data_IF_273753446110
#
_entry.id   IF_273753446110
#
_cell.length_a   1.000
_cell.length_b   1.000
_cell.length_c   1.000
_cell.angle_alpha   90.00
_cell.angle_beta   90.00
_cell.angle_gamma   90.00
#
_symmetry.space_group_name_H-M   'P 1'
#
loop_
_entity.id
_entity.type
_entity.pdbx_description
1 polymer ?
#
# COMPACT_ATOMS: atom_id res chain seq x y z
N UNK A 1 -51.63 -12.82 20.54
CA UNK A 1 -52.64 -11.50 20.64
C UNK A 1 -52.16 -10.07 20.28
N UNK A 2 -51.90 -8.85 19.54
CA UNK A 2 -52.28 -9.00 17.64
C UNK A 2 -51.97 -7.60 17.79
N UNK A 3 -51.11 -7.50 16.78
CA UNK A 3 -50.84 -7.07 15.06
C UNK A 3 -51.00 -5.34 14.85
N UNK A 4 -50.04 -5.19 14.30
CA UNK A 4 -50.40 -3.90 12.77
C UNK A 4 -50.09 -3.11 13.09
N UNK A 5 -49.37 -1.93 12.47
CA UNK A 5 -49.11 -1.78 11.24
C UNK A 5 -47.49 -1.21 10.88
N UNK A 6 -46.86 -1.68 9.75
CA UNK A 6 -45.83 -0.86 9.00
C UNK A 6 -46.04 -0.18 8.03
N UNK A 7 -45.50 1.01 7.63
CA UNK A 7 -45.39 1.60 6.37
C UNK A 7 -43.52 1.60 5.87
N UNK A 8 -43.89 0.75 5.02
CA UNK A 8 -42.64 0.14 3.66
C UNK A 8 -42.75 1.12 2.58
N UNK A 9 -42.06 1.94 2.52
CA UNK A 9 -40.91 2.33 1.06
C UNK A 9 -40.32 1.85 0.56
N UNK A 10 -40.81 1.42 -0.72
CA UNK A 10 -40.28 0.67 -1.88
C UNK A 10 -40.00 1.78 -3.18
N UNK A 11 -38.70 2.04 -3.52
CA UNK A 11 -38.53 2.65 -4.73
C UNK A 11 -37.94 1.62 -5.60
N UNK A 12 -38.58 1.40 -6.79
CA UNK A 12 -38.12 0.41 -7.70
C UNK A 12 -37.45 1.60 -9.04
N UNK A 13 -36.40 1.01 -9.43
CA UNK A 13 -35.81 1.86 -10.88
C UNK A 13 -35.85 0.33 -11.88
N UNK A 14 -36.01 -0.04 -12.86
CA UNK A 14 -36.26 -0.80 -14.09
C UNK A 14 -35.12 -0.20 -14.77
N UNK A 15 -34.46 -1.58 -14.63
CA UNK A 15 -32.77 -1.05 -16.03
C UNK A 15 -34.09 -0.92 -18.06
N UNK A 16 -33.40 -0.25 -18.27
CA UNK A 16 -33.69 -0.12 -19.64
C UNK A 16 -32.35 -0.48 -20.24
N UNK A 17 -31.99 -1.41 -21.14
CA UNK A 17 -31.03 -1.65 -22.14
C UNK A 17 -31.34 -1.22 -23.66
N UNK A 18 -30.78 -0.23 -24.00
CA UNK A 18 -30.79 0.27 -25.80
C UNK A 18 -29.39 -0.15 -26.02
N UNK A 19 -29.39 -1.31 -27.25
CA UNK A 19 -28.83 -2.11 -28.02
C UNK A 19 -28.46 -1.01 -29.27
N UNK A 20 -27.10 -0.71 -29.99
CA UNK A 20 -26.82 -0.30 -30.84
C UNK A 20 -27.16 -0.66 -32.31
N UNK A 21 -27.51 0.08 -33.20
CA UNK A 21 -27.15 -0.71 -34.68
C UNK A 21 -26.16 -0.55 -35.35
N UNK A 22 -25.37 -1.31 -36.48
CA UNK A 22 -24.30 -1.82 -36.91
C UNK A 22 -24.79 -1.32 -38.34
N UNK A 23 -23.46 -0.97 -39.43
CA UNK A 23 -23.41 -0.92 -40.67
C UNK A 23 -24.35 -1.01 -41.88
N UNK A 24 -24.12 -0.25 -42.43
CA UNK A 24 -24.18 -0.94 -43.85
C UNK A 24 -23.10 0.00 -44.50
N UNK A 25 -22.43 -0.86 -45.40
CA UNK A 25 -21.78 -1.33 -46.92
C UNK A 25 -22.55 -0.73 -48.17
N UNK A 26 -22.08 0.15 -49.06
CA UNK A 26 -22.54 0.21 -49.95
C UNK A 26 -21.77 -0.01 -51.19
N UNK A 27 -21.34 -0.93 -51.79
CA UNK A 27 -20.79 -1.31 -52.96
C UNK A 27 -21.05 -0.38 -54.33
N UNK A 28 -19.35 -0.60 -55.09
CA UNK A 28 -18.80 -0.07 -56.22
C UNK A 28 -19.72 -0.56 -57.16
N UNK A 29 -20.24 0.60 -57.96
CA UNK A 29 -19.85 0.18 -59.81
C UNK A 29 -19.37 1.03 -60.95
N UNK A 30 -18.68 0.41 -61.34
CA UNK A 30 -18.22 1.16 -62.54
C UNK A 30 -18.99 1.25 -64.08
N UNK A 31 -18.81 2.49 -64.29
CA UNK A 31 -19.29 2.92 -66.11
C UNK A 31 -18.13 3.74 -66.70
N UNK A 32 -17.63 2.91 -67.64
CA UNK A 32 -16.66 3.01 -68.48
C UNK A 32 -16.55 3.98 -69.56
N UNK A 33 -15.27 4.34 -70.22
CA UNK A 33 -14.84 5.08 -71.18
C UNK A 33 -15.56 6.53 -72.25
N UNK A 34 -14.45 7.02 -72.47
CA UNK A 34 -14.02 8.01 -73.47
C UNK A 34 -12.85 8.33 -73.60
N UNK A 35 -12.20 8.40 -74.41
CA UNK A 35 -10.52 8.70 -74.73
C UNK A 35 -10.53 10.22 -75.53
N UNK A 36 -9.45 11.23 -75.35
CA UNK A 36 -9.35 12.27 -76.49
C UNK A 36 -7.76 12.66 -76.00
N UNK A 37 -7.41 12.37 -76.79
CA UNK A 37 -5.59 13.07 -76.55
C UNK A 37 -5.11 14.09 -76.97
N UNK A 38 -4.58 15.43 -76.15
CA UNK A 38 -3.63 16.50 -76.89
C UNK A 38 -2.82 16.55 -75.93
N UNK A 39 -1.11 16.72 -76.44
CA UNK A 39 -0.18 17.92 -76.10
C UNK A 39 0.19 18.22 -75.07
N UNK A 40 1.43 17.86 -74.81
CA UNK A 40 2.59 18.61 -73.55
C UNK A 40 2.33 20.12 -73.54
N UNK A 41 3.05 20.27 -72.54
CA UNK A 41 3.48 21.58 -71.89
C UNK A 41 4.32 20.97 -70.38
N UNK A 42 6.09 21.17 -70.41
CA UNK A 42 6.45 21.12 -69.06
C UNK A 42 5.98 22.15 -68.11
N UNK A 43 6.01 21.65 -66.89
CA UNK A 43 5.40 22.02 -65.71
C UNK A 43 6.34 21.77 -64.53
N UNK A 44 7.19 22.67 -63.85
CA UNK A 44 8.14 22.25 -63.12
C UNK A 44 7.45 21.47 -61.51
N UNK A 45 7.73 20.30 -61.35
CA UNK A 45 7.30 20.18 -60.00
C UNK A 45 7.59 20.21 -58.84
N UNK A 46 6.58 21.61 -58.43
CA UNK A 46 6.82 22.22 -57.02
C UNK A 46 6.45 20.58 -56.10
N UNK A 47 7.53 20.67 -55.27
CA UNK A 47 7.97 19.96 -54.26
C UNK A 47 6.50 19.97 -53.38
N UNK A 48 5.66 18.56 -53.54
CA UNK A 48 4.50 18.49 -52.65
C UNK A 48 5.43 19.10 -51.08
N UNK A 49 4.35 20.34 -50.88
CA UNK A 49 4.00 20.72 -49.26
C UNK A 49 4.15 20.09 -48.31
N UNK A 50 4.64 19.04 -47.80
CA UNK A 50 4.55 18.58 -46.59
C UNK A 50 3.53 19.39 -45.94
N UNK A 51 2.05 19.01 -45.83
CA UNK A 51 1.25 19.35 -44.76
C UNK A 51 1.79 19.24 -43.30
N UNK A 52 2.56 20.15 -42.71
CA UNK A 52 2.85 20.61 -41.30
C UNK A 52 1.55 20.42 -40.51
N UNK A 53 0.91 18.92 -40.08
CA UNK A 53 -0.24 19.34 -38.73
C UNK A 53 -0.28 20.59 -38.34
N UNK A 54 -1.17 21.60 -37.86
CA UNK A 54 -0.84 22.67 -36.85
C UNK A 54 -0.05 21.89 -35.73
N UNK A 55 0.34 22.56 -35.02
CA UNK A 55 1.07 22.89 -34.17
C UNK A 55 -0.09 22.49 -33.03
N UNK A 56 -0.03 21.36 -31.86
CA UNK A 56 -0.50 21.21 -30.70
C UNK A 56 -1.09 22.41 -30.20
N UNK A 57 -1.89 23.72 -30.30
CA UNK A 57 -2.41 24.32 -29.27
C UNK A 57 -2.53 24.26 -27.89
N UNK A 58 -2.32 24.74 -26.95
CA UNK A 58 -2.58 24.55 -25.67
C UNK A 58 -4.03 25.00 -25.84
N UNK A 59 -5.44 24.25 -25.59
CA UNK A 59 -6.28 24.78 -25.33
C UNK A 59 -6.52 25.01 -23.64
N UNK A 60 -5.68 25.32 -22.51
CA UNK A 60 -6.12 25.93 -21.52
C UNK A 60 -4.19 26.24 -21.10
N UNK A 61 -4.04 26.84 -20.51
CA UNK A 61 -2.95 27.23 -19.83
C UNK A 61 -1.83 26.17 -19.56
N UNK A 62 -0.04 26.61 -19.43
CA UNK A 62 0.22 25.44 -18.99
C UNK A 62 0.66 24.90 -17.19
N UNK A 63 0.86 24.56 -16.69
CA UNK A 63 1.07 24.06 -15.24
C UNK A 63 2.11 25.29 -14.61
N UNK A 64 2.23 25.46 -13.75
CA UNK A 64 2.46 26.40 -12.77
C UNK A 64 3.96 25.44 -13.12
N UNK A 65 5.28 26.19 -12.64
CA UNK A 65 6.78 25.85 -12.35
C UNK A 65 7.07 26.44 -11.46
N UNK A 66 6.52 27.01 -10.37
CA UNK A 66 6.36 26.90 -8.42
C UNK A 66 6.68 25.99 -8.10
N UNK A 67 7.79 26.40 -7.40
CA UNK A 67 8.00 24.86 -6.58
C UNK A 67 7.09 24.48 -5.33
N UNK A 68 6.63 23.66 -5.06
CA UNK A 68 5.93 22.73 -4.10
C UNK A 68 6.74 22.20 -2.69
N UNK A 69 7.60 22.65 -2.56
CA UNK A 69 8.56 22.54 -1.46
C UNK A 69 7.88 22.27 0.15
N UNK A 70 8.41 21.35 0.43
CA UNK A 70 7.49 21.48 2.47
C UNK A 70 8.27 22.43 2.89
N UNK A 71 7.25 23.23 3.64
CA UNK A 71 7.20 24.34 4.62
C UNK A 71 8.16 24.54 5.90
N UNK A 72 7.80 23.23 6.72
CA UNK A 72 8.53 22.84 7.67
C UNK A 72 8.39 21.63 8.37
N UNK A 73 9.06 21.03 8.82
CA UNK A 73 9.18 19.53 9.76
C UNK A 73 8.75 19.50 11.33
N UNK A 74 8.72 18.49 11.77
CA UNK A 74 8.92 18.13 13.27
C UNK A 74 9.63 19.04 14.01
N UNK A 75 10.89 19.51 13.69
CA UNK A 75 12.05 19.94 14.15
C UNK A 75 11.76 21.57 14.14
N UNK A 76 11.08 21.85 13.65
CA UNK A 76 10.98 23.28 12.95
C UNK A 76 10.47 23.89 14.23
N UNK A 77 10.38 25.05 14.35
CA UNK A 77 10.12 26.34 15.70
C UNK A 77 8.50 26.44 15.76
N UNK A 78 7.35 26.39 16.43
CA UNK A 78 6.10 26.57 16.13
C UNK A 78 5.72 28.12 15.61
N UNK A 79 6.81 28.87 15.80
CA UNK A 79 6.33 30.01 14.99
C UNK A 79 6.28 30.28 13.05
N UNK A 80 6.93 29.01 12.72
CA UNK A 80 6.14 28.90 11.10
C UNK A 80 5.59 28.18 10.48
N UNK A 81 4.71 27.52 11.59
CA UNK A 81 3.78 26.90 10.85
C UNK A 81 2.60 27.86 10.82
N UNK A 82 2.27 27.16 8.98
CA UNK A 82 0.74 28.52 9.07
C UNK A 82 0.30 27.98 8.28
N UNK A 83 -1.23 28.01 8.01
CA UNK A 83 -1.98 27.99 7.08
C UNK A 83 -1.68 28.54 6.21
N UNK A 84 -0.25 28.98 5.44
CA UNK A 84 -0.15 30.03 4.07
C UNK A 84 1.01 29.31 3.19
N UNK A 85 0.74 29.64 1.90
CA UNK A 85 1.61 29.21 0.62
C UNK A 85 2.04 30.13 0.06
N UNK A 86 2.82 30.85 0.17
CA UNK A 86 3.04 32.07 -0.70
C UNK A 86 2.55 33.22 -0.82
N UNK A 87 1.23 33.53 -1.49
CA UNK A 87 0.40 34.25 -1.47
C UNK A 87 -1.44 34.03 -1.03
N UNK A 88 -1.16 32.58 -1.18
CA UNK A 88 -2.43 31.78 -0.51
C UNK A 88 -2.52 31.65 0.80
N UNK A 89 -3.61 31.31 1.58
CA UNK A 89 -4.01 31.17 2.56
C UNK A 89 -4.03 32.29 3.64
N UNK A 90 -4.04 32.10 4.76
CA UNK A 90 -3.95 33.16 6.20
C UNK A 90 -3.72 32.24 7.43
N UNK A 91 -3.36 33.09 8.27
CA UNK A 91 -2.81 32.93 10.04
C UNK A 91 -4.15 32.31 10.55
N UNK A 92 -3.82 31.29 11.32
CA UNK A 92 -4.86 29.93 12.31
C UNK A 92 -5.32 31.39 13.53
N UNK A 93 -6.36 31.52 13.61
CA UNK A 93 -7.19 32.64 14.46
C UNK A 93 -7.59 31.70 16.02
N UNK A 94 -7.80 30.74 15.83
CA UNK A 94 -8.85 29.86 16.60
C UNK A 94 -7.78 28.93 17.26
N UNK A 95 -8.31 28.03 18.24
CA UNK A 95 -7.90 27.26 18.73
C UNK A 95 -6.69 25.97 17.87
N UNK A 96 -5.34 25.61 18.41
CA UNK A 96 -4.48 24.88 17.11
C UNK A 96 -3.94 23.64 18.21
N UNK A 97 -3.85 22.71 17.18
CA UNK A 97 -2.52 21.46 17.46
C UNK A 97 -1.53 21.44 17.05
N UNK A 98 -0.11 22.43 17.07
CA UNK A 98 0.70 22.49 16.57
C UNK A 98 1.53 21.25 16.51
N UNK A 99 1.97 20.33 17.43
CA UNK A 99 2.08 18.93 17.39
C UNK A 99 1.58 18.74 15.62
N UNK A 100 0.54 18.38 15.53
CA UNK A 100 -0.34 17.76 14.37
C UNK A 100 0.22 18.76 13.17
N UNK A 101 0.28 19.83 13.11
CA UNK A 101 0.28 20.15 12.34
C UNK A 101 1.80 20.40 11.48
N UNK A 102 3.09 20.23 12.66
CA UNK A 102 4.22 19.88 12.74
C UNK A 102 4.79 18.22 11.70
N UNK A 103 3.60 17.81 12.00
CA UNK A 103 4.12 16.92 11.14
C UNK A 103 2.61 16.88 10.17
N UNK A 104 2.04 17.43 9.63
CA UNK A 104 1.44 17.26 8.76
C UNK A 104 1.54 18.74 7.21
N UNK A 105 2.63 19.19 6.93
CA UNK A 105 3.09 20.60 6.71
C UNK A 105 1.66 20.74 5.18
N UNK A 106 2.25 19.21 4.14
CA UNK A 106 1.45 19.56 3.33
C UNK A 106 0.55 19.13 2.95
N UNK A 107 -0.38 19.14 4.62
CA UNK A 107 -2.19 18.83 4.65
C UNK A 107 -2.16 20.19 5.07
N UNK A 108 -1.44 20.94 6.42
CA UNK A 108 -2.24 22.04 6.60
C UNK A 108 -1.98 23.42 5.20
N UNK A 109 -0.65 23.12 5.19
CA UNK A 109 -0.37 24.16 4.04
C UNK A 109 0.11 23.59 2.43
N UNK A 110 -1.05 22.83 1.48
CA UNK A 110 -1.17 21.80 0.45
C UNK A 110 -0.44 22.49 -0.71
N UNK A 111 0.60 21.47 -1.29
CA UNK A 111 0.61 21.92 -2.89
C UNK A 111 -0.49 22.82 -3.79
N UNK A 112 0.33 23.88 -4.59
CA UNK A 112 -0.98 24.44 -5.09
C UNK A 112 -1.24 23.56 -6.22
N UNK A 113 -0.96 22.69 -6.30
CA UNK A 113 -1.65 21.71 -7.42
C UNK A 113 -2.53 20.73 -6.92
N UNK A 114 -3.05 20.69 -5.44
CA UNK A 114 -3.88 19.66 -4.73
C UNK A 114 -5.33 20.32 -4.98
N UNK A 115 -6.07 19.73 -5.64
CA UNK A 115 -7.25 19.80 -6.06
C UNK A 115 -8.41 18.99 -5.52
N UNK A 116 -10.06 19.30 -5.16
CA UNK A 116 -10.81 18.57 -5.02
C UNK A 116 -10.98 18.02 -4.22
N UNK A 117 -12.01 16.54 -3.61
CA UNK A 117 -12.17 15.99 -2.64
C UNK A 117 -11.43 14.55 -2.77
N UNK A 118 -10.50 14.41 -2.36
CA UNK A 118 -9.95 13.08 -2.16
C UNK A 118 -10.16 12.09 -0.15
N UNK A 119 -10.53 11.34 -0.55
CA UNK A 119 -11.16 10.86 1.03
C UNK A 119 -9.89 10.68 1.72
N UNK A 120 -9.93 10.38 3.05
CA UNK A 120 -8.71 10.46 4.00
C UNK A 120 -7.95 9.21 3.82
N UNK A 121 -6.98 9.44 3.52
CA UNK A 121 -5.96 8.25 2.82
C UNK A 121 -4.73 8.36 4.01
N UNK A 122 -4.32 8.71 5.39
CA UNK A 122 -3.71 8.76 6.52
C UNK A 122 -3.92 8.36 7.51
N UNK A 123 -3.79 6.82 8.31
CA UNK A 123 -3.75 6.57 9.88
C UNK A 123 -3.14 6.60 10.45
N UNK A 124 -2.70 6.98 11.44
CA UNK A 124 -1.74 6.91 12.44
C UNK A 124 -1.85 5.95 12.87
N UNK A 125 -1.34 4.46 13.74
CA UNK A 125 -1.66 3.95 14.86
C UNK A 125 -1.97 4.50 15.99
N UNK A 126 -1.60 5.28 16.43
CA UNK A 126 -1.29 6.15 17.50
C UNK A 126 -3.15 6.40 17.85
N UNK A 127 -3.81 6.73 16.65
CA UNK A 127 -5.16 7.18 17.40
C UNK A 127 -6.14 5.67 17.04
N UNK A 128 -5.47 4.49 16.55
CA UNK A 128 -6.17 3.26 17.30
C UNK A 128 -6.64 3.34 18.65
N UNK A 129 -7.53 2.48 19.18
CA UNK A 129 -7.94 2.11 20.63
C UNK A 129 -6.71 1.12 20.43
N UNK A 130 -6.16 0.91 21.56
CA UNK A 130 -5.17 -0.10 21.73
C UNK A 130 -5.60 -1.20 23.30
N UNK A 131 -6.21 -2.00 22.93
CA UNK A 131 -6.48 -3.46 23.60
C UNK A 131 -5.62 -4.08 24.40
N UNK A 132 -5.31 -3.55 25.49
CA UNK A 132 -4.48 -3.93 26.56
C UNK A 132 -4.85 -5.33 27.44
N UNK A 133 -3.68 -5.91 27.45
CA UNK A 133 -3.84 -7.06 27.97
C UNK A 133 -2.49 -7.81 28.75
N UNK A 134 -2.47 -9.04 29.79
CA UNK A 134 -1.85 -9.28 30.36
C UNK A 134 -0.63 -10.32 29.82
N UNK A 135 0.88 -9.64 29.07
CA UNK A 135 1.36 -10.37 28.26
C UNK A 135 1.58 -9.38 27.38
N UNK A 136 0.75 -8.26 26.99
CA UNK A 136 1.00 -7.66 25.28
C UNK A 136 -0.14 -6.85 25.02
N UNK A 137 -0.53 -6.21 23.62
CA UNK A 137 -1.42 -5.69 22.97
C UNK A 137 -1.22 -5.73 21.72
N UNK A 138 -2.93 -5.03 21.94
CA UNK A 138 -2.92 -5.21 20.01
C UNK A 138 -4.12 -3.76 19.77
N UNK A 139 -3.74 -3.20 18.84
CA UNK A 139 -4.54 -1.94 17.83
C UNK A 139 -4.13 -2.15 16.80
N UNK A 140 -5.77 -2.09 16.02
CA UNK A 140 -6.18 -2.10 14.70
C UNK A 140 -6.59 -0.75 13.77
N UNK A 141 -6.68 -0.94 12.31
CA UNK A 141 -6.92 -0.10 11.42
C UNK A 141 -8.01 -1.09 10.71
N UNK A 142 -9.29 -0.04 10.20
CA UNK A 142 -9.92 -0.86 9.46
C UNK A 142 -11.04 0.32 8.74
N UNK A 143 -11.95 -0.21 8.31
CA UNK A 143 -13.06 0.63 7.55
C UNK A 143 -13.94 1.46 8.91
N UNK A 144 -14.11 1.42 9.90
CA UNK A 144 -14.23 2.22 11.17
C UNK A 144 -13.39 3.42 11.09
N UNK A 145 -12.42 3.44 11.30
CA UNK A 145 -10.61 4.54 11.13
C UNK A 145 -10.61 4.88 10.13
N UNK A 146 -10.72 4.35 9.15
CA UNK A 146 -10.43 4.62 7.34
C UNK A 146 -11.28 3.74 7.01
N UNK A 147 -11.97 4.90 6.15
CA UNK A 147 -13.11 4.09 5.48
C UNK A 147 -12.82 3.78 3.86
N UNK A 148 -11.72 4.41 3.87
CA UNK A 148 -11.20 4.35 2.08
C UNK A 148 -10.81 2.82 2.03
N UNK A 149 -10.05 2.45 3.08
CA UNK A 149 -9.42 0.96 2.97
C UNK A 149 -10.20 -0.05 3.28
N UNK A 150 -10.65 -0.17 1.73
CA UNK A 150 -11.94 -1.10 1.75
C UNK A 150 -11.77 -2.87 1.86
N UNK A 151 -10.26 -2.90 1.15
CA UNK A 151 -9.93 -4.01 0.96
C UNK A 151 -9.25 -5.21 1.83
N UNK A 152 -8.86 -4.14 2.35
CA UNK A 152 -7.27 -4.30 3.79
C UNK A 152 -7.62 -3.50 4.78
N UNK A 153 -7.06 -4.71 6.04
CA UNK A 153 -7.59 -3.91 7.43
C UNK A 153 -5.86 -4.34 7.71
N UNK A 154 -5.40 -3.90 8.80
CA UNK A 154 -4.47 -4.06 10.01
C UNK A 154 -4.07 -4.10 11.31
N UNK A 155 -3.76 -5.03 12.21
CA UNK A 155 -3.31 -5.07 13.47
C UNK A 155 -1.89 -4.80 13.60
N UNK A 156 -1.92 -3.97 14.42
CA UNK A 156 -0.11 -3.61 15.38
C UNK A 156 -0.37 -4.30 16.15
N UNK A 157 0.47 -5.45 16.69
CA UNK A 157 0.74 -6.00 17.92
C UNK A 157 1.91 -6.59 18.56
N UNK A 158 1.98 -6.50 19.92
CA UNK A 158 3.11 -6.75 20.69
C UNK A 158 2.48 -7.86 21.71
N UNK A 159 3.34 -8.73 21.56
CA UNK A 159 3.66 -9.52 22.89
C UNK A 159 5.21 -9.48 23.49
N UNK A 160 4.68 -10.00 25.31
CA UNK A 160 6.22 -9.71 26.40
C UNK A 160 6.37 -10.87 26.14
N UNK A 161 8.01 -10.91 26.42
CA UNK A 161 8.88 -12.39 26.07
C UNK A 161 8.12 -13.39 26.83
N UNK A 162 7.88 -14.81 25.84
CA UNK A 162 7.23 -15.89 26.08
C UNK A 162 5.69 -15.87 25.99
N UNK A 163 5.04 -14.42 26.10
CA UNK A 163 3.39 -14.13 25.93
C UNK A 163 2.77 -14.82 24.59
N UNK A 164 1.73 -15.82 24.78
CA UNK A 164 0.94 -16.21 23.74
C UNK A 164 0.12 -15.56 22.90
N UNK A 165 0.00 -15.32 21.23
CA UNK A 165 -1.57 -14.46 21.01
C UNK A 165 -2.05 -16.08 20.50
N UNK A 166 -3.16 -16.77 21.78
CA UNK A 166 -3.99 -17.42 21.75
C UNK A 166 -4.18 -18.46 20.10
N UNK A 167 -4.23 -19.66 20.23
CA UNK A 167 -4.58 -20.98 19.19
C UNK A 167 -5.89 -20.19 18.85
N UNK A 168 -6.12 -19.87 17.44
CA UNK A 168 -7.27 -19.04 16.60
C UNK A 168 -6.92 -19.36 15.04
N UNK A 169 -8.24 -19.16 14.95
CA UNK A 169 -8.77 -19.00 13.28
C UNK A 169 -9.30 -17.69 13.16
N UNK A 170 -9.17 -17.32 11.54
CA UNK A 170 -9.93 -16.42 10.94
C UNK A 170 -10.47 -16.92 9.26
N UNK A 171 -11.40 -15.87 9.02
CA UNK A 171 -12.07 -16.20 7.76
C UNK A 171 -11.31 -15.54 6.65
N UNK A 172 -10.20 -14.63 6.86
CA UNK A 172 -9.64 -14.01 6.11
C UNK A 172 -8.18 -14.43 6.36
N UNK A 173 -7.32 -14.75 5.05
CA UNK A 173 -5.76 -14.60 4.82
C UNK A 173 -5.68 -13.64 5.84
N UNK A 174 -4.15 -14.01 6.57
CA UNK A 174 -2.99 -13.01 7.63
C UNK A 174 -1.75 -13.09 6.75
N UNK A 175 -1.10 -12.02 6.58
CA UNK A 175 0.24 -11.67 5.89
C UNK A 175 0.77 -10.55 7.29
N UNK A 176 2.02 -11.02 7.55
CA UNK A 176 2.69 -10.42 8.88
C UNK A 176 3.97 -9.79 8.03
N UNK A 177 4.80 -9.02 8.58
CA UNK A 177 5.92 -8.29 8.82
C UNK A 177 6.21 -8.24 10.74
N UNK A 178 7.27 -8.85 11.01
CA UNK A 178 7.73 -8.35 12.18
C UNK A 178 8.72 -7.02 12.33
N UNK A 179 8.47 -6.35 12.98
CA UNK A 179 8.94 -5.36 13.67
C UNK A 179 10.27 -5.25 13.92
N UNK A 180 9.54 -5.73 15.45
CA UNK A 180 10.93 -6.38 16.57
C UNK A 180 10.83 -7.30 17.09
N UNK A 181 11.98 -7.80 17.92
CA UNK A 181 11.88 -9.17 18.36
C UNK A 181 11.71 -10.94 17.48
N UNK A 182 11.72 -11.87 17.77
CA UNK A 182 11.50 -12.89 17.33
C UNK A 182 10.11 -13.46 18.30
N UNK A 183 9.12 -13.94 17.05
CA UNK A 183 7.70 -14.90 17.34
C UNK A 183 7.98 -16.32 16.66
N UNK A 184 7.79 -17.30 17.59
CA UNK A 184 7.08 -18.25 16.98
C UNK A 184 6.24 -19.00 16.79
N UNK A 185 5.93 -19.26 15.37
CA UNK A 185 4.63 -19.34 15.08
C UNK A 185 4.44 -21.14 15.30
N UNK A 186 3.06 -20.87 14.66
CA UNK A 186 2.50 -22.46 14.61
C UNK A 186 1.54 -22.67 14.00
N UNK A 187 0.73 -23.49 13.26
CA UNK A 187 -0.22 -23.82 12.37
C UNK A 187 -0.81 -25.33 11.72
N UNK A 188 -1.79 -25.77 11.71
CA UNK A 188 -1.88 -26.82 11.29
C UNK A 188 -2.87 -26.56 10.41
N UNK A 189 -2.36 -27.62 8.86
CA UNK A 189 -3.11 -27.18 7.86
C UNK A 189 -4.44 -28.22 7.59
N UNK A 190 -5.52 -28.50 6.44
CA UNK A 190 -6.87 -28.75 6.16
C UNK A 190 -6.01 -30.43 6.00
N UNK A 191 -4.79 -30.83 5.40
CA UNK A 191 -4.50 -32.27 5.73
C UNK A 191 -3.84 -32.60 7.43
N UNK A 192 -4.09 -31.94 8.20
CA UNK A 192 -3.34 -32.15 9.28
C UNK A 192 -2.17 -32.26 9.55
N UNK A 193 -1.13 -31.56 8.37
CA UNK A 193 0.29 -31.24 8.63
C UNK A 193 0.23 -30.50 9.44
N UNK A 194 1.62 -30.24 10.13
CA UNK A 194 1.69 -29.17 11.11
C UNK A 194 2.89 -28.09 10.52
N UNK A 195 3.38 -27.12 11.29
CA UNK A 195 4.26 -26.04 11.15
C UNK A 195 4.57 -25.52 11.88
N UNK A 196 5.89 -25.52 12.40
CA UNK A 196 6.70 -24.29 13.44
C UNK A 196 8.10 -23.54 12.77
N UNK A 197 8.09 -22.18 13.53
CA UNK A 197 8.72 -21.73 12.49
C UNK A 197 9.33 -20.81 13.69
N UNK A 198 10.28 -20.09 13.93
CA UNK A 198 10.53 -18.98 14.41
C UNK A 198 11.15 -17.67 13.81
N UNK A 199 10.25 -16.49 13.58
CA UNK A 199 10.33 -15.70 12.40
C UNK A 199 10.62 -13.88 13.00
N UNK A 200 12.04 -13.40 12.43
CA UNK A 200 12.69 -12.46 13.10
C UNK A 200 12.54 -11.12 12.41
N UNK A 201 12.94 -9.90 13.20
CA UNK A 201 13.06 -8.77 12.29
C UNK A 201 12.94 -8.57 11.09
N UNK A 202 12.29 -8.32 10.18
CA UNK A 202 11.92 -8.20 8.78
C UNK A 202 11.76 -9.19 8.15
N UNK A 203 11.50 -10.41 9.02
CA UNK A 203 10.65 -11.83 8.24
C UNK A 203 9.30 -11.66 8.21
N UNK A 204 8.84 -12.46 6.96
CA UNK A 204 7.05 -12.89 7.19
C UNK A 204 6.50 -13.90 7.62
N UNK A 205 5.76 -13.62 7.59
CA UNK A 205 4.55 -14.62 7.58
C UNK A 205 2.84 -14.45 6.78
N UNK A 206 2.75 -16.21 6.38
CA UNK A 206 1.41 -16.13 5.88
C UNK A 206 0.46 -16.90 6.01
N UNK A 207 -0.50 -17.13 7.00
CA UNK A 207 -1.90 -18.06 7.10
C UNK A 207 -2.42 -17.69 5.75
N UNK A 208 -3.09 -18.97 5.29
CA UNK A 208 -4.04 -19.01 4.06
C UNK A 208 -5.18 -18.91 5.43
N UNK A 209 -6.49 -18.37 4.73
CA UNK A 209 -7.81 -18.58 5.03
C UNK A 209 -8.12 -19.42 5.96
N UNK A 210 -8.90 -19.60 7.65
CA UNK A 210 -9.26 -20.73 8.05
C UNK A 210 -8.06 -21.70 8.34
N UNK A 211 -6.73 -21.53 8.51
CA UNK A 211 -5.86 -21.99 8.76
C UNK A 211 -5.94 -21.65 10.68
N UNK A 212 -6.01 -22.39 11.52
CA UNK A 212 -5.51 -22.54 12.87
C UNK A 212 -4.00 -22.24 13.21
N UNK A 213 -3.64 -21.16 13.19
CA UNK A 213 -2.47 -21.00 14.16
C UNK A 213 -2.55 -19.84 15.82
N UNK A 214 -0.75 -20.38 16.50
CA UNK A 214 -0.31 -19.48 17.24
C UNK A 214 0.98 -18.64 17.20
N UNK A 215 0.87 -17.39 18.21
CA UNK A 215 1.98 -16.78 18.36
C UNK A 215 2.03 -17.10 19.32
N UNK A 216 3.93 -16.84 19.93
CA UNK A 216 4.33 -17.04 20.97
C UNK A 216 5.80 -15.93 20.86
N UNK A 217 6.21 -14.85 21.61
CA UNK A 217 7.28 -14.13 21.15
C UNK A 217 8.07 -14.74 22.10
N UNK A 218 9.84 -15.17 21.22
CA UNK A 218 10.44 -15.52 22.03
C UNK A 218 11.54 -14.88 23.02
N UNK A 219 12.62 -14.95 23.95
CA UNK A 219 13.51 -14.81 24.44
C UNK A 219 14.75 -13.89 24.05
N UNK A 220 14.85 -13.86 22.34
CA UNK A 220 16.16 -12.98 22.13
C UNK A 220 16.06 -12.03 22.15
N UNK A 221 14.81 -11.15 22.38
CA UNK A 221 14.73 -9.97 22.81
C UNK A 221 14.30 -9.59 24.09
N UNK A 222 15.06 -9.09 25.12
CA UNK A 222 14.22 -8.96 26.50
C UNK A 222 12.90 -8.59 26.94
N UNK A 223 12.51 -7.77 25.77
CA UNK A 223 11.48 -7.43 25.00
C UNK A 223 10.25 -8.14 25.00
N UNK A 224 10.51 -9.08 24.28
CA UNK A 224 9.38 -9.84 23.40
C UNK A 224 9.32 -9.10 22.18
N UNK A 225 8.17 -9.66 21.58
CA UNK A 225 7.99 -9.45 19.94
C UNK A 225 7.05 -8.22 19.59
N UNK A 226 7.44 -7.24 18.53
CA UNK A 226 5.82 -6.59 17.76
C UNK A 226 6.34 -6.54 16.29
N UNK A 227 5.02 -6.83 15.91
CA UNK A 227 4.74 -6.85 14.65
C UNK A 227 3.55 -6.13 13.67
N UNK A 228 3.38 -6.25 12.77
CA UNK A 228 1.89 -5.88 11.91
C UNK A 228 1.69 -7.27 11.16
N UNK A 229 0.48 -7.30 11.30
CA UNK A 229 -0.62 -8.04 10.63
C UNK A 229 -1.43 -7.19 9.40
N UNK A 230 -1.53 -8.17 8.69
CA UNK A 230 -2.93 -7.66 7.59
C UNK A 230 -3.53 -8.42 6.64
N UNK A 231 -4.93 -8.29 7.06
CA UNK A 231 -6.05 -9.21 7.08
C UNK A 231 -6.59 -8.70 5.22
N UNK A 232 -6.93 -9.53 4.26
CA UNK A 232 -7.50 -9.21 3.46
C UNK A 232 -9.46 -8.97 3.12
N UNK A 233 -9.74 -8.28 3.93
CA UNK A 233 -10.88 -7.73 4.16
C UNK A 233 -10.77 -6.51 5.31
N UNK A 234 -10.94 -5.70 4.76
CA UNK A 234 -10.95 -4.04 5.08
C UNK A 234 -11.96 -3.80 6.27
N UNK A 235 -13.05 -4.76 6.58
CA UNK A 235 -13.96 -4.89 7.87
C UNK A 235 -13.66 -6.08 8.69
N UNK A 236 -12.31 -6.13 8.56
CA UNK A 236 -11.88 -7.14 9.40
C UNK A 236 -11.30 -6.38 11.09
N UNK A 237 -12.12 -7.36 12.11
CA UNK A 237 -11.65 -6.78 13.54
C UNK A 237 -10.91 -7.30 14.56
N UNK A 238 -10.16 -7.65 15.16
CA UNK A 238 -8.94 -8.37 15.68
C UNK A 238 -10.07 -9.04 17.20
N UNK A 239 -10.99 -8.75 17.38
CA UNK A 239 -12.34 -8.74 18.14
C UNK A 239 -13.11 -9.87 17.43
N UNK A 240 -13.11 -10.33 16.56
CA UNK A 240 -14.07 -11.34 15.52
C UNK A 240 -13.12 -12.68 15.33
N UNK A 241 -12.16 -12.80 15.65
CA UNK A 241 -11.50 -14.07 15.52
C UNK A 241 -12.13 -15.39 16.33
N UNK A 242 -11.67 -16.35 15.84
CA UNK A 242 -12.59 -17.44 16.56
C UNK A 242 -11.16 -18.35 17.27
N UNK A 243 -11.83 -17.89 18.83
CA UNK A 243 -10.23 -18.41 19.51
C UNK A 243 -10.80 -19.64 20.38
N UNK A 244 -9.81 -20.89 20.45
CA UNK A 244 -9.95 -22.02 21.21
C UNK A 244 -10.48 -21.46 22.49
N UNK A 245 -10.32 -21.06 23.31
CA UNK A 245 -11.11 -21.13 24.66
C UNK A 245 -12.42 -20.77 24.77
N UNK A 246 -12.65 -19.37 23.90
CA UNK A 246 -13.99 -19.22 23.44
C UNK A 246 -14.82 -20.18 22.94
N UNK A 247 -14.50 -21.04 21.92
CA UNK A 247 -14.97 -21.87 21.32
C UNK A 247 -15.38 -23.14 22.31
N UNK A 248 -14.59 -23.82 23.28
CA UNK A 248 -14.52 -24.74 24.20
C UNK A 248 -15.44 -24.34 25.27
N UNK A 249 -15.74 -22.92 25.77
CA UNK A 249 -16.67 -22.58 26.92
C UNK A 249 -18.36 -22.68 26.21
N UNK A 250 -17.76 -22.22 24.44
CA UNK A 250 -19.41 -22.52 24.52
C UNK A 250 -19.97 -23.86 23.35
N UNK A 251 -19.54 -24.64 23.76
CA UNK A 251 -19.79 -26.04 23.70
C UNK A 251 -20.37 -26.69 24.94
N UNK A 252 -21.45 -27.54 24.91
CA UNK A 252 -21.36 -28.77 25.92
C UNK A 252 -20.37 -29.64 26.33
N UNK A 253 -20.39 -29.84 27.60
CA UNK A 253 -19.33 -30.61 28.34
C UNK A 253 -19.46 -31.93 27.88
N UNK A 254 -20.54 -32.37 27.69
CA UNK A 254 -20.72 -33.64 26.91
C UNK A 254 -20.09 -34.03 25.86
N UNK A 255 -20.06 -33.14 25.53
CA UNK A 255 -19.88 -33.03 23.86
C UNK A 255 -18.28 -32.87 23.69
N UNK A 256 -17.30 -31.89 24.41
CA UNK A 256 -16.53 -32.13 24.92
C UNK A 256 -15.83 -33.34 25.40
N UNK A 257 -16.28 -34.24 26.28
CA UNK A 257 -16.15 -35.48 26.50
C UNK A 257 -15.93 -36.46 25.54
N UNK A 258 -17.13 -36.58 24.66
CA UNK A 258 -17.30 -37.42 23.69
C UNK A 258 -16.51 -37.22 22.70
N UNK A 259 -16.31 -36.31 22.14
CA UNK A 259 -15.05 -35.55 21.22
C UNK A 259 -13.63 -35.57 21.33
N UNK A 260 -13.23 -35.39 22.32
CA UNK A 260 -11.81 -36.21 22.75
C UNK A 260 -11.86 -37.52 23.73
N UNK A 261 -13.26 -38.54 23.55
CA UNK A 261 -13.05 -39.92 24.17
C UNK A 261 -12.19 -39.77 25.80
N UNK A 262 -12.68 -38.91 26.27
CA UNK A 262 -11.73 -38.84 28.01
C UNK A 262 -13.47 -39.51 29.22
N UNK A 263 -13.03 -40.44 29.42
CA UNK A 263 -13.53 -41.09 30.47
C UNK A 263 -13.47 -40.45 32.18
N UNK A 264 -12.57 -39.61 32.11
CA UNK A 264 -12.59 -38.55 33.52
C UNK A 264 -13.69 -37.36 33.81
N UNK A 265 -14.96 -37.28 34.10
CA UNK A 265 -15.57 -35.90 33.98
C UNK A 265 -14.67 -34.88 34.39
N UNK A 266 -14.07 -34.91 35.23
CA UNK A 266 -12.95 -33.73 35.37
C UNK A 266 -11.94 -33.11 34.48
N UNK A 267 -11.86 -33.76 33.46
CA UNK A 267 -10.53 -33.81 32.40
C UNK A 267 -10.24 -32.23 32.09
N UNK A 268 -11.57 -31.87 31.56
CA UNK A 268 -11.58 -30.69 30.93
C UNK A 268 -11.95 -29.20 31.95
N UNK A 269 -12.29 -29.74 32.93
CA UNK A 269 -12.96 -28.89 34.25
C UNK A 269 -12.62 -27.71 34.49
N UNK A 270 -11.51 -26.98 33.86
CA UNK A 270 -10.53 -25.77 33.63
C UNK A 270 -10.17 -25.24 32.55
N UNK A 271 -10.91 -26.03 31.39
CA UNK A 271 -11.37 -25.00 30.38
C UNK A 271 -11.69 -23.24 30.95
N UNK A 272 -10.82 -22.29 30.42
CA UNK A 272 -11.42 -21.01 30.35
C UNK A 272 -12.94 -20.70 30.24
N UNK A 273 -13.07 -20.01 31.10
CA UNK A 273 -14.45 -19.78 30.80
C UNK A 273 -15.06 -18.15 29.76
N UNK A 274 -14.19 -17.48 29.69
CA UNK A 274 -13.99 -16.79 28.65
C UNK A 274 -12.53 -16.89 28.04
N UNK A 275 -12.54 -16.03 26.62
CA UNK A 275 -11.07 -15.46 25.87
C UNK A 275 -10.13 -15.80 27.02
N UNK A 276 -8.57 -16.53 26.35
CA UNK A 276 -7.54 -15.36 26.35
C UNK A 276 -6.62 -14.47 26.07
N UNK A 277 -7.10 -14.58 24.56
CA UNK A 277 -6.62 -13.87 23.54
C UNK A 277 -5.36 -13.56 23.54
N UNK A 278 -4.79 -12.88 24.74
CA UNK A 278 -3.29 -12.88 24.72
C UNK A 278 -2.96 -12.73 26.27
N UNK A 279 -1.85 -13.94 25.89
CA UNK A 279 -1.86 -13.96 28.07
C UNK A 279 -0.24 -14.58 28.35
N UNK A 280 -0.03 -14.39 29.31
CA UNK A 280 1.59 -14.84 29.70
C UNK A 280 1.96 -15.91 29.68
N UNK A 281 3.15 -16.75 29.08
CA UNK A 281 3.52 -18.12 29.12
C UNK A 281 5.14 -18.06 29.66
N UNK A 282 6.27 -18.95 29.22
CA UNK A 282 7.04 -19.27 29.70
C UNK A 282 7.86 -19.30 28.41
N UNK A 283 8.83 -18.36 28.07
CA UNK A 283 9.74 -18.47 26.86
C UNK A 283 9.59 -20.39 26.28
N UNK A 284 9.21 -19.98 24.98
CA UNK A 284 9.58 -21.59 24.28
C UNK A 284 10.89 -21.66 23.93
N UNK A 285 11.43 -22.82 24.15
CA UNK A 285 12.83 -23.28 23.86
C UNK A 285 12.91 -22.60 22.01
N UNK A 286 14.14 -22.50 21.84
CA UNK A 286 15.35 -21.90 20.77
C UNK A 286 14.94 -23.38 19.50
N UNK A 287 14.75 -24.48 20.16
CA UNK A 287 14.99 -25.59 19.12
C UNK A 287 13.61 -26.16 19.48
N UNK A 288 12.69 -25.91 19.87
CA UNK A 288 11.31 -26.55 19.98
C UNK A 288 10.71 -26.86 18.82
N UNK A 289 10.52 -28.51 19.14
CA UNK A 289 10.17 -29.48 17.93
C UNK A 289 9.04 -29.02 17.25
N UNK A 290 8.67 -29.55 16.26
CA UNK A 290 6.95 -29.33 16.18
C UNK A 290 6.53 -31.00 16.83
N UNK A 291 5.76 -30.99 17.13
CA UNK A 291 5.10 -32.29 17.48
C UNK A 291 5.29 -33.31 16.13
N UNK A 292 5.66 -34.71 16.47
CA UNK A 292 5.62 -35.82 15.32
C UNK A 292 4.11 -36.00 14.40
N UNK A 293 3.96 -35.41 13.46
CA UNK A 293 2.89 -35.29 12.48
C UNK A 293 2.62 -36.83 11.67
N UNK A 294 1.99 -37.40 11.98
CA UNK A 294 1.72 -38.58 10.65
C UNK A 294 1.60 -38.76 9.40
N UNK A 295 0.85 -37.21 9.44
CA UNK A 295 0.77 -36.88 7.93
C UNK A 295 1.99 -35.96 7.42
N UNK A 296 3.07 -35.47 7.92
CA UNK A 296 4.36 -34.79 7.60
C UNK A 296 4.50 -33.49 8.10
N UNK A 297 4.74 -32.74 7.30
CA UNK A 297 4.58 -31.41 7.42
C UNK A 297 4.07 -30.64 6.12
N UNK A 298 3.88 -29.47 6.16
CA UNK A 298 3.53 -28.52 5.27
C UNK A 298 4.26 -28.21 3.88
N UNK A 299 3.82 -28.81 2.56
CA UNK A 299 5.00 -28.87 1.83
C UNK A 299 5.63 -27.31 1.11
N UNK A 300 4.91 -26.09 1.53
CA UNK A 300 5.05 -24.82 1.14
C UNK A 300 5.44 -24.35 2.28
N UNK A 301 6.64 -23.46 3.18
CA UNK A 301 6.53 -22.79 4.20
C UNK A 301 5.94 -21.79 4.66
N UNK A 302 5.08 -21.55 5.78
CA UNK A 302 3.93 -20.55 6.20
C UNK A 302 4.84 -18.91 6.80
N UNK A 303 6.12 -19.24 6.63
CA UNK A 303 7.26 -18.16 7.08
C UNK A 303 7.83 -17.68 5.49
N UNK A 304 8.60 -16.89 5.56
CA UNK A 304 9.69 -16.11 4.36
C UNK A 304 10.45 -15.62 5.14
N UNK A 305 11.83 -15.50 5.40
CA UNK A 305 13.10 -14.90 5.63
C UNK A 305 13.39 -13.33 4.44
N UNK A 306 12.70 -12.75 4.62
CA UNK A 306 12.60 -11.30 3.59
C UNK A 306 13.87 -10.76 4.13
N UNK A 307 14.12 -11.10 5.61
CA UNK A 307 15.41 -10.05 6.07
C UNK A 307 16.75 -10.55 5.23
N UNK A 308 16.71 -11.70 4.62
CA UNK A 308 18.03 -12.50 4.10
C UNK A 308 18.18 -12.40 2.72
N UNK A 309 16.76 -11.82 2.25
CA UNK A 309 16.52 -11.59 0.58
C UNK A 309 17.39 -10.16 0.03
N UNK A 310 17.58 -10.60 -1.16
CA UNK A 310 18.61 -9.65 -1.99
C UNK A 310 17.58 -8.61 -2.14
N UNK A 311 18.22 -7.08 -2.08
CA UNK A 311 17.20 -6.04 -2.41
C UNK A 311 17.71 -5.76 -3.58
N UNK A 312 16.54 -5.34 -4.70
CA UNK A 312 17.11 -4.17 -6.08
C UNK A 312 18.12 -3.40 -5.99
N UNK A 313 18.83 -2.92 -6.07
CA UNK A 313 19.67 -1.37 -5.66
C UNK A 313 19.12 -0.43 -6.71
N UNK A 314 18.53 0.80 -6.74
CA UNK A 314 18.70 1.70 -7.69
C UNK A 314 18.98 2.82 -7.49
N UNK A 315 18.65 4.06 -8.37
CA UNK A 315 19.85 5.09 -7.80
C UNK A 315 19.31 5.99 -6.88
N UNK A 316 18.19 6.15 -6.38
CA UNK A 316 17.42 6.71 -4.51
C UNK A 316 17.51 5.69 -4.02
N UNK A 317 17.60 4.39 -3.66
CA UNK A 317 17.59 3.33 -2.46
C UNK A 317 17.12 1.79 -3.30
N UNK A 318 16.40 1.00 -2.62
CA UNK A 318 16.34 -0.26 -3.06
C UNK A 318 14.59 -0.57 -2.61
N UNK A 319 14.68 -2.06 -3.60
CA UNK A 319 13.25 -2.13 -3.09
C UNK A 319 13.25 -4.15 -3.26
N UNK A 320 12.59 -4.68 -2.08
CA UNK A 320 12.36 -6.11 -2.13
C UNK A 320 11.26 -6.41 -2.61
N UNK A 321 10.62 -7.12 -3.29
CA UNK A 321 9.45 -7.64 -3.64
C UNK A 321 9.23 -8.88 -3.31
N UNK A 322 8.04 -9.63 -3.08
CA UNK A 322 7.77 -10.86 -2.41
C UNK A 322 6.43 -11.04 -2.75
N UNK A 323 6.08 -11.83 -3.57
CA UNK A 323 4.63 -11.83 -4.58
C UNK A 323 4.43 -13.90 -4.24
N UNK A 324 3.11 -14.58 -4.36
CA UNK A 324 3.01 -15.82 -4.92
C UNK A 324 3.84 -16.57 -5.47
N UNK A 325 4.97 -15.89 -6.57
CA UNK A 325 6.12 -16.40 -6.93
C UNK A 325 7.57 -17.31 -6.49
N UNK A 326 7.75 -16.11 -5.27
CA UNK A 326 8.75 -16.48 -3.99
C UNK A 326 8.15 -16.55 -2.95
N UNK A 327 6.88 -16.48 -2.47
CA UNK A 327 6.17 -16.97 -1.47
C UNK A 327 5.30 -17.83 -1.58
N UNK A 328 5.60 -19.05 -1.94
CA UNK A 328 4.63 -19.69 -2.71
C UNK A 328 2.71 -19.73 -1.87
N UNK A 329 3.03 -19.59 -0.89
CA UNK A 329 1.78 -19.76 0.25
C UNK A 329 0.88 -18.52 -0.22
N UNK A 330 1.28 -17.42 -0.07
CA UNK A 330 0.84 -16.03 0.04
C UNK A 330 0.45 -15.74 -1.19
N UNK A 331 -0.95 -16.44 -1.47
CA UNK A 331 -2.12 -16.46 -2.48
C UNK A 331 -2.63 -14.93 -2.91
N UNK A 332 -2.93 -14.43 -1.58
CA UNK A 332 -3.91 -13.16 -1.72
C UNK A 332 -3.22 -11.52 -1.22
N UNK A 333 -1.95 -11.93 -0.84
CA UNK A 333 -1.01 -10.84 -0.71
C UNK A 333 0.30 -11.01 -0.74
N UNK A 334 0.48 -9.30 -1.92
CA UNK A 334 2.00 -9.44 -2.20
C UNK A 334 2.32 -7.71 -1.92
N UNK A 335 3.88 -8.03 -1.88
CA UNK A 335 4.28 -6.55 -1.02
C UNK A 335 5.64 -6.44 -1.31
N UNK A 336 6.22 -4.66 -1.34
CA UNK A 336 7.06 -4.31 -1.63
C UNK A 336 7.85 -3.35 0.13
N UNK A 337 8.94 -4.20 0.37
CA UNK A 337 9.46 -3.08 0.97
C UNK A 337 10.67 -2.19 0.40
N UNK A 338 9.92 -1.07 0.75
CA UNK A 338 10.79 0.08 -0.25
C UNK A 338 11.60 0.90 0.65
N UNK A 339 13.20 1.45 0.48
CA UNK A 339 13.86 2.17 0.83
C UNK A 339 14.17 3.35 0.07
N UNK A 340 13.83 4.35 0.20
CA UNK A 340 13.82 5.83 -0.85
C UNK A 340 15.05 6.89 0.36
N UNK A 341 16.62 6.67 0.18
CA UNK A 341 17.00 7.33 0.67
C UNK A 341 17.19 8.68 0.81
N UNK A 342 18.03 9.36 1.83
CA UNK A 342 17.73 10.45 1.33
C UNK A 342 18.02 11.22 0.63
N UNK A 343 17.88 12.48 0.24
CA UNK A 343 18.25 13.23 -0.97
C UNK A 343 19.68 13.94 -0.22
N UNK A 344 20.75 13.70 -1.22
CA UNK A 344 22.06 14.10 -0.31
C UNK A 344 22.66 15.29 0.10
N UNK A 345 21.93 15.55 1.22
CA UNK A 345 22.34 16.41 2.39
C UNK A 345 22.37 17.83 1.60
N UNK A 346 21.84 19.03 2.20
CA UNK A 346 22.02 20.05 1.81
C UNK A 346 23.25 21.37 2.22
N UNK A 347 24.17 21.01 1.43
CA UNK A 347 25.70 21.69 1.84
C UNK A 347 25.39 22.80 1.29
N UNK A 348 25.40 24.23 2.10
CA UNK A 348 25.93 25.72 1.59
C UNK A 348 27.32 25.40 0.98
N UNK A 349 27.29 25.46 -0.44
CA UNK A 349 28.56 26.37 -0.63
C UNK A 349 28.85 27.55 -1.12
N UNK A 350 29.35 28.41 -0.27
CA UNK A 350 29.63 29.78 -0.28
C UNK A 350 31.20 29.05 -1.30
N UNK A 351 30.97 29.93 -2.66
CA UNK A 351 31.68 30.40 -3.27
C UNK A 351 32.27 30.64 -4.51
N UNK A 352 32.31 31.79 -5.17
CA UNK A 352 32.16 32.45 -6.01
C UNK A 352 33.04 31.69 -7.25
N UNK A 353 32.12 31.33 -8.37
CA UNK A 353 32.21 31.64 -9.61
C UNK A 353 31.60 30.75 -10.27
N UNK A 354 30.66 31.77 -11.54
CA UNK A 354 29.42 31.85 -12.52
C UNK A 354 29.28 30.27 -12.92
N UNK A 355 28.47 29.64 -12.39
CA UNK A 355 27.26 28.47 -12.94
C UNK A 355 27.41 27.33 -11.70
N UNK A 356 25.96 27.43 -10.98
CA UNK A 356 25.72 26.64 -10.14
C UNK A 356 24.45 26.26 -10.44
N UNK A 357 24.59 24.80 -11.07
CA UNK A 357 23.23 24.17 -10.93
C UNK A 357 22.91 23.30 -9.56
N UNK A 358 22.12 23.88 -9.05
CA UNK A 358 21.00 23.49 -7.66
C UNK A 358 20.56 22.65 -8.05
N UNK A 359 21.18 21.40 -8.16
CA UNK A 359 20.28 20.03 -7.66
C UNK A 359 20.24 19.63 -6.15
N UNK A 360 18.64 19.94 -5.40
CA UNK A 360 18.43 20.00 -4.50
C UNK A 360 18.27 18.51 -4.11
N UNK A 361 18.94 18.33 -3.12
CA UNK A 361 18.62 16.69 -2.81
C UNK A 361 17.29 16.30 -3.03
N UNK A 362 17.09 15.18 -3.64
CA UNK A 362 15.73 14.60 -3.75
C UNK A 362 15.96 12.89 -4.18
N UNK A 363 15.18 12.00 -3.50
CA UNK A 363 15.30 10.86 -3.61
C UNK A 363 13.23 10.61 -3.93
N UNK A 364 12.54 9.63 -4.65
CA UNK A 364 11.39 9.10 -4.28
C UNK A 364 10.96 7.84 -5.37
N UNK A 365 10.07 7.04 -4.31
CA UNK A 365 9.34 6.34 -5.52
C UNK A 365 9.06 6.71 -6.64
N UNK A 366 8.88 6.67 -7.17
CA UNK A 366 8.58 7.06 -8.87
C UNK A 366 6.94 7.40 -9.39
N UNK A 367 6.82 8.30 -9.63
CA UNK A 367 5.37 8.67 -10.17
C UNK A 367 4.88 7.36 -11.14
N UNK A 368 4.07 6.66 -10.44
CA UNK A 368 3.40 5.31 -11.00
C UNK A 368 1.85 5.44 -10.57
N UNK A 369 1.03 3.62 -10.90
CA UNK A 369 -0.05 3.64 -10.24
C UNK A 369 0.10 2.11 -10.79
N UNK A 370 -0.77 1.62 -9.34
CA UNK A 370 -0.79 -0.12 -9.40
C UNK A 370 -2.55 -0.24 -10.11
N UNK A 371 -2.53 -0.94 -11.09
CA UNK A 371 -3.12 -1.02 -12.66
C UNK A 371 -4.65 -1.69 -11.94
N UNK A 372 -4.56 -2.59 -11.22
CA UNK A 372 -6.27 -3.35 -10.45
C UNK A 372 -6.54 -3.47 -8.97
N UNK A 373 -4.72 -3.14 -8.33
CA UNK A 373 -5.08 -3.80 -7.05
C UNK A 373 -5.07 -1.95 -6.08
N UNK A 374 -5.68 -1.94 -4.80
CA UNK A 374 -5.41 -0.52 -3.92
C UNK A 374 -4.17 -1.11 -3.48
N UNK A 375 -3.27 -0.32 -3.15
CA UNK A 375 -2.28 -0.05 -2.31
C UNK A 375 -2.33 0.35 -0.45
N UNK A 376 -2.37 -0.76 0.19
CA UNK A 376 -1.68 -0.31 1.35
C UNK A 376 -0.49 0.01 1.60
N UNK A 377 -0.02 1.01 2.92
CA UNK A 377 1.12 1.04 3.44
C UNK A 377 1.59 1.58 4.82
N UNK A 378 2.32 1.06 5.03
CA UNK A 378 2.70 0.66 6.20
C UNK A 378 4.41 1.68 6.54
N UNK A 379 4.43 2.84 7.29
CA UNK A 379 5.57 3.34 7.01
C UNK A 379 6.42 3.35 8.52
N UNK A 380 7.68 2.68 8.20
CA UNK A 380 8.42 2.06 9.29
C UNK A 380 9.58 2.70 9.50
N UNK A 381 10.08 3.98 9.14
CA UNK A 381 11.39 4.84 9.73
C UNK A 381 11.32 5.89 8.58
N UNK A 382 11.57 7.10 8.70
CA UNK A 382 11.79 8.11 8.08
C UNK A 382 10.61 8.93 8.06
N UNK A 383 10.57 9.99 6.87
CA UNK A 383 9.48 11.30 6.74
C UNK A 383 9.00 10.68 5.20
N UNK A 384 7.97 10.85 4.60
CA UNK A 384 7.60 11.37 3.71
C UNK A 384 6.07 11.62 3.24
N UNK A 385 5.91 12.22 1.59
CA UNK A 385 5.09 12.39 1.23
C UNK A 385 4.23 12.03 0.31
N UNK A 386 2.94 11.54 0.15
CA UNK A 386 2.23 11.26 -0.81
C UNK A 386 1.81 11.68 -1.42
N UNK A 387 0.91 12.25 -3.03
CA UNK A 387 0.37 12.60 -3.24
C UNK A 387 -0.62 11.59 -4.23
N UNK A 388 -2.14 11.83 -3.93
CA UNK A 388 -3.03 10.94 -5.13
C UNK A 388 -3.62 11.37 -5.97
N UNK A 389 -3.39 10.97 -7.38
CA UNK A 389 -3.88 11.67 -8.53
C UNK A 389 -5.52 10.80 -8.45
N UNK A 390 -6.49 10.83 -8.14
CA UNK A 390 -7.69 10.48 -8.13
C UNK A 390 -8.72 10.92 -9.43
N UNK A 391 -7.92 11.21 -10.53
CA UNK A 391 -8.54 11.40 -11.71
C UNK A 391 -9.38 12.64 -11.91
N UNK A 392 -10.27 13.13 -12.33
CA UNK A 392 -10.70 14.21 -13.32
C UNK A 392 -10.03 15.66 -12.13
N UNK A 393 -8.86 15.60 -12.49
CA UNK A 393 -8.08 17.33 -11.87
C UNK A 393 -8.07 17.10 -10.14
N UNK A 394 -8.69 16.21 -9.79
CA UNK A 394 -8.48 15.33 -8.28
C UNK A 394 -7.17 15.27 -7.69
N UNK A 395 -6.59 15.97 -7.05
CA UNK A 395 -5.58 15.50 -6.31
C UNK A 395 -4.99 15.57 -4.86
N UNK A 396 -4.75 15.29 -3.52
CA UNK A 396 -4.66 15.82 -2.65
C UNK A 396 -2.82 14.97 -2.05
N UNK A 397 -2.06 15.34 -1.23
CA UNK A 397 -1.11 15.67 -0.51
C UNK A 397 -1.28 14.81 0.55
N UNK A 398 -0.73 13.78 1.13
CA UNK A 398 -0.93 13.47 2.70
C UNK A 398 1.05 13.28 3.49
N UNK A 399 1.28 13.91 4.36
CA UNK A 399 2.53 13.52 4.93
C UNK A 399 2.72 12.01 5.62
N UNK A 400 3.63 11.58 6.11
CA UNK A 400 3.75 10.25 6.52
C UNK A 400 4.97 9.85 7.52
N UNK A 401 5.01 9.09 8.28
CA UNK A 401 5.92 9.30 9.21
C UNK A 401 5.78 7.69 10.14
N UNK A 402 6.99 7.31 11.18
CA UNK A 402 6.70 6.06 11.35
C UNK A 402 5.60 5.97 12.28
N UNK A 403 4.79 4.65 11.92
CA UNK A 403 3.63 4.26 12.45
C UNK A 403 1.92 4.32 11.84
N UNK A 404 2.75 5.31 11.08
CA UNK A 404 1.76 5.33 10.19
C UNK A 404 0.93 4.54 9.06
N UNK A 405 -0.38 4.53 8.35
CA UNK A 405 -0.92 3.79 7.49
C UNK A 405 -1.39 4.67 6.37
N UNK A 406 -0.50 3.83 5.44
CA UNK A 406 -1.57 4.73 3.83
C UNK A 406 -2.27 3.79 3.02
N UNK A 407 -3.23 4.88 2.15
CA UNK A 407 -4.10 4.12 1.19
C UNK A 407 -3.96 4.62 0.02
N UNK A 408 -3.70 3.83 -1.01
CA UNK A 408 -4.02 4.44 -2.43
C UNK A 408 -4.68 3.24 -3.29
N UNK A 409 -5.86 4.19 -3.62
CA UNK A 409 -7.15 3.32 -4.35
C UNK A 409 -6.84 2.71 -5.69
N UNK A 410 -6.60 1.56 -6.35
CA UNK A 410 -6.51 0.82 -7.35
C UNK A 410 -6.60 2.03 -8.59
N UNK A 411 -5.20 2.22 -10.25
CA UNK A 411 -5.29 3.13 -10.57
C UNK A 411 -5.23 4.67 -10.29
N UNK A 412 -4.79 5.16 -8.87
CA UNK A 412 -4.75 6.41 -8.50
C UNK A 412 -3.24 6.07 -9.12
N UNK A 413 -3.12 8.11 -9.71
CA UNK A 413 -1.36 8.21 -9.68
C UNK A 413 -1.00 8.80 -8.14
N UNK A 414 0.59 8.26 -7.98
CA UNK A 414 0.69 8.68 -6.74
C UNK A 414 2.52 8.43 -6.95
N UNK A 415 3.46 9.01 -5.76
CA UNK A 415 4.81 9.20 -5.72
C UNK A 415 4.75 9.04 -4.49
N UNK A 416 5.81 8.38 -3.79
CA UNK A 416 6.36 8.26 -2.38
C UNK A 416 7.37 9.09 -2.52
N UNK A 417 7.60 10.55 -1.57
CA UNK A 417 8.93 11.11 -1.99
C UNK A 417 9.12 11.39 0.07
N UNK A 418 10.40 11.44 0.14
CA UNK A 418 11.58 11.34 1.24
C UNK A 418 11.32 12.77 1.25
N UNK A 419 11.09 13.41 2.48
CA UNK A 419 10.92 14.53 2.54
C UNK A 419 11.62 15.11 4.13
N UNK A 420 12.64 13.78 4.68
CA UNK A 420 13.59 13.82 5.92
C UNK A 420 15.36 13.87 5.23
N UNK A 421 16.13 13.50 6.67
CA UNK A 421 17.03 13.55 6.46
C UNK A 421 17.66 12.06 6.45
N UNK A 422 16.44 11.57 6.83
CA UNK A 422 17.18 9.40 6.86
C UNK A 422 16.66 9.20 5.86
N UNK A 423 16.79 7.65 5.65
CA UNK A 423 16.05 6.62 4.63
C UNK A 423 14.69 6.77 5.18
N UNK A 424 13.85 7.03 4.27
CA UNK A 424 12.46 6.78 4.29
C UNK A 424 12.34 5.23 4.11
N UNK A 425 11.87 4.23 5.01
CA UNK A 425 11.49 2.49 4.93
C UNK A 425 9.89 2.86 5.26
N UNK A 426 9.54 2.05 4.07
CA UNK A 426 7.38 1.29 4.44
C UNK A 426 7.51 0.24 3.33
N UNK A 427 6.09 -0.17 3.90
CA UNK A 427 5.92 -1.27 2.70
C UNK A 427 4.57 -1.18 2.07
N UNK A 428 4.65 -1.67 1.13
CA UNK A 428 3.41 -1.50 -0.36
C UNK A 428 2.84 -2.73 -0.28
N UNK A 429 1.74 -2.88 0.57
CA UNK A 429 0.79 -4.49 0.32
C UNK A 429 -0.27 -3.89 -0.26
N UNK A 430 -0.51 -5.22 -1.40
CA UNK A 430 -1.32 -5.45 -2.19
C UNK A 430 -2.32 -6.63 -1.82
N UNK A 431 -3.64 -6.60 -2.04
CA UNK A 431 -4.69 -7.86 -2.05
C UNK A 431 -4.61 -8.29 -3.89
N UNK A 432 -3.42 -9.18 -3.59
CA UNK A 432 -3.51 -9.83 -4.70
C UNK A 432 -2.06 -10.71 -5.10
N UNK A 433 -2.15 -12.18 -6.01
CA UNK A 433 -1.02 -13.08 -5.89
C UNK A 433 0.26 -12.46 -6.68
N UNK A 434 0.12 -11.22 -7.37
CA UNK A 434 1.63 -10.71 -7.71
C UNK A 434 1.35 -9.34 -7.69
N UNK A 435 2.73 -9.26 -7.31
CA UNK A 435 3.15 -7.14 -7.29
C UNK A 435 3.02 -6.57 -8.86
N UNK A 436 2.71 -5.41 -9.38
CA UNK A 436 2.48 -5.19 -10.41
C UNK A 436 2.25 -3.58 -10.31
N UNK A 437 2.97 -3.28 -11.34
CA UNK A 437 3.10 -1.68 -11.34
C UNK A 437 3.18 -0.87 -12.59
N UNK A 438 2.26 0.66 -13.05
CA UNK A 438 2.95 0.93 -13.91
C UNK A 438 3.74 2.20 -14.01
N UNK A 439 5.01 2.23 -14.42
CA UNK A 439 5.90 3.62 -14.32
C UNK A 439 5.26 4.74 -15.43
N UNK A 440 5.43 5.70 -14.83
CA UNK A 440 5.20 6.91 -16.16
C UNK A 440 6.12 6.90 -17.22
N UNK A 441 7.23 6.69 -16.29
CA UNK A 441 8.67 7.39 -16.82
C UNK A 441 8.58 6.12 -18.36
N UNK A 442 8.87 4.74 -17.81
CA UNK A 442 8.58 3.99 -18.83
C UNK A 442 7.80 3.93 -19.71
N UNK A 443 5.94 4.30 -19.11
CA UNK A 443 5.46 4.13 -20.19
C UNK A 443 5.59 5.38 -21.74
N UNK A 444 5.71 6.30 -20.77
CA UNK A 444 6.27 7.49 -21.86
C UNK A 444 7.73 7.64 -22.65
N UNK A 445 8.50 6.73 -22.10
CA UNK A 445 9.47 6.31 -22.65
C UNK A 445 9.45 5.28 -24.51
N UNK A 446 8.44 4.46 -23.57
CA UNK A 446 7.90 3.04 -24.11
C UNK A 446 7.20 3.66 -25.62
N UNK A 447 6.40 5.26 -25.14
CA UNK A 447 5.39 5.54 -26.54
C UNK A 447 6.08 5.89 -28.05
N UNK A 448 5.39 6.23 -28.93
CA UNK A 448 6.52 6.99 -30.21
C UNK A 448 6.23 8.47 -29.41
N UNK A 449 7.59 8.96 -29.46
CA UNK A 449 8.09 10.33 -28.59
C UNK A 449 7.33 11.62 -29.87
N UNK A 450 6.92 11.22 -30.75
CA UNK A 450 5.97 12.18 -31.34
C UNK A 450 4.36 12.71 -30.89
N UNK A 451 4.33 11.10 -30.12
CA UNK A 451 2.98 11.32 -29.31
C UNK A 451 3.12 12.02 -28.24
N UNK A 452 4.23 11.71 -27.29
CA UNK A 452 4.65 11.95 -25.69
C UNK A 452 4.65 13.66 -26.44
N UNK A 453 5.16 14.06 -27.08
CA UNK A 453 5.68 15.82 -27.15
C UNK A 453 4.14 16.15 -28.03
N UNK A 454 3.14 15.59 -28.90
CA UNK A 454 2.54 16.47 -28.94
C UNK A 454 1.27 16.68 -27.41
N UNK A 455 1.17 15.77 -26.74
CA UNK A 455 1.00 15.81 -25.07
C UNK A 455 1.32 16.56 -24.24
N UNK A 456 2.81 16.73 -24.52
CA UNK A 456 3.31 17.23 -23.47
C UNK A 456 4.11 18.75 -23.46
N UNK A 457 4.28 18.79 -24.92
CA UNK A 457 4.99 20.15 -25.52
C UNK A 457 6.20 20.03 -24.66
N UNK A 458 7.01 18.84 -25.29
CA UNK A 458 8.88 19.17 -24.37
C UNK A 458 8.97 18.88 -25.91
N UNK A 459 10.41 19.11 -25.35
CA UNK A 459 11.90 19.10 -26.33
C UNK A 459 12.49 17.58 -26.64
N UNK A 460 12.86 17.25 -27.22
CA UNK A 460 13.85 16.46 -28.06
C UNK A 460 14.86 15.75 -26.66
N UNK A 461 15.63 16.78 -25.96
CA UNK A 461 16.40 16.41 -25.19
C UNK A 461 15.86 16.10 -23.88
N UNK A 462 14.70 16.85 -23.35
CA UNK A 462 13.85 16.26 -22.21
C UNK A 462 13.16 14.60 -22.64
N UNK A 463 13.09 14.41 -23.95
CA UNK A 463 12.74 13.01 -24.37
C UNK A 463 14.16 12.11 -24.24
N UNK A 464 14.77 12.62 -24.36
CA UNK A 464 16.15 11.21 -24.56
C UNK A 464 16.31 11.42 -22.86
N UNK A 465 16.17 11.70 -22.36
CA UNK A 465 16.42 11.11 -20.80
C UNK A 465 15.13 10.26 -20.10
N UNK A 466 13.97 9.95 -21.05
CA UNK A 466 13.26 9.27 -20.38
C UNK A 466 13.52 7.87 -20.63
N UNK A 467 13.72 6.93 -19.16
CA UNK A 467 13.95 5.47 -18.93
C UNK A 467 13.19 4.43 -19.71
N UNK A 468 13.65 3.60 -20.99
CA UNK A 468 12.94 2.06 -20.68
C UNK A 468 13.12 1.30 -19.65
N UNK A 469 14.04 1.70 -18.69
CA UNK A 469 13.65 0.72 -18.18
C UNK A 469 13.31 1.40 -16.92
N UNK A 470 12.28 0.51 -15.67
CA UNK A 470 11.46 0.98 -14.50
C UNK A 470 12.15 1.75 -13.64
N UNK A 471 12.04 2.93 -13.57
CA UNK A 471 12.99 3.29 -12.48
C UNK A 471 12.52 3.31 -11.65
N UNK A 472 12.28 1.88 -10.39
CA UNK A 472 10.91 2.25 -9.63
C UNK A 472 11.45 3.16 -8.47
N UNK A 473 13.02 3.44 -8.17
CA UNK A 473 13.57 4.59 -7.00
C UNK A 473 13.95 4.93 -7.30
N UNK A 474 14.17 6.78 -7.60
CA UNK A 474 14.80 7.25 -8.30
C UNK A 474 15.62 8.58 -7.29
N UNK A 475 16.91 8.79 -7.36
CA UNK A 475 18.04 9.77 -6.77
C UNK A 475 18.55 10.63 -7.38
N UNK A 476 19.37 11.55 -7.14
CA UNK A 476 19.96 12.47 -8.04
C UNK A 476 20.86 11.66 -8.66
N UNK A 477 21.31 12.06 -10.08
CA UNK A 477 21.78 11.44 -11.47
C UNK A 477 23.07 11.15 -10.79
N UNK A 478 23.91 10.12 -10.99
CA UNK A 478 25.33 10.08 -10.15
C UNK A 478 26.37 10.96 -11.34
#
# INVERSE_FOLDING_TARGET
MSNVASLLWLVFLAKIVASAPASVDASVSNSDVATSAKASTSGTTIASTTNSALEATATVGFISTDANDVLWDEESRSSVVTAERGKLGASIMGPDNIPMDLQNPDFLAPPTTDSGSVPNAKWPFALSHNRLQTGGWAREENIGVMPIATEMASVNMRLEAGAIRELHWHKTAEWAYVLKGSTQITAVDTEGRNYVATVGPGDLWYFPPGIPHSLQATGDDGGGSEFILVFDDGAFSEDSTFLLTDWLDHVPYEVLQKNFQVGNPDAFAHIPKDELYIFPSMIPEDDASAPESPQGTVPNPYSFPLSKANATQLSGGSVKIVDSTSFTVSKTIAMAEVRVEPGAMRYFCLTLIHRIVFTEPWSLRELHWHPTMDEWSFFIEGTGRVTLFASEGTARTFNYQPGDIGYVPAAYGHYVENTGNTTLKFLEIFKSDRFEDISLNQWLALTPPAVVKAHLNIDDATISQLSKVKPVVIGPGA
#
